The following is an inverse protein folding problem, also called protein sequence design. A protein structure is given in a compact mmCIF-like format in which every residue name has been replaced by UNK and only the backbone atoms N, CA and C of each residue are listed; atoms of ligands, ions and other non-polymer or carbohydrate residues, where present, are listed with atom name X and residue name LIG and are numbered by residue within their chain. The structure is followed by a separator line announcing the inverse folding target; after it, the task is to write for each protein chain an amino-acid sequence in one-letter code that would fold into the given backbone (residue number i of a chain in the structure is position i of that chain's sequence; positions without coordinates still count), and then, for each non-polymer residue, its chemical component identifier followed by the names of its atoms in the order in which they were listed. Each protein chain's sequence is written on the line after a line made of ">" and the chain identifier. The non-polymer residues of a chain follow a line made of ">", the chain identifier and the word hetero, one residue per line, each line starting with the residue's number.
data_IF_071644903402
#
_entry.id   IF_071644903402
#
_cell.length_a   1.000
_cell.length_b   1.000
_cell.length_c   1.000
_cell.angle_alpha   90.00
_cell.angle_beta   90.00
_cell.angle_gamma   90.00
#
_symmetry.space_group_name_H-M   'P 1'
#
loop_
_entity.id
_entity.type
_entity.pdbx_description
1 polymer ?
#
# COMPACT_ATOMS: atom_id res chain seq x y z
N UNK A 1 -6.98 23.92 0.66
CA UNK A 1 -6.80 22.48 -0.06
C UNK A 1 -8.02 21.97 -0.03
N UNK A 2 -7.73 20.85 -1.23
CA UNK A 2 -9.10 20.43 -1.69
C UNK A 2 -8.69 18.72 -1.27
N UNK A 3 -9.08 18.44 -0.09
CA UNK A 3 -9.37 17.38 0.17
C UNK A 3 -9.61 16.17 -0.75
N UNK A 4 -9.33 15.17 -1.07
CA UNK A 4 -9.67 14.13 -1.57
C UNK A 4 -10.33 12.93 -1.09
N UNK A 5 -11.54 12.90 -1.06
CA UNK A 5 -12.38 11.97 0.68
C UNK A 5 -11.70 10.60 0.20
N UNK A 6 -11.95 9.95 -1.13
CA UNK A 6 -11.32 8.62 -1.44
C UNK A 6 -10.16 8.16 -1.12
N UNK A 7 -9.18 8.79 -1.06
CA UNK A 7 -7.48 8.53 -0.44
C UNK A 7 -8.05 7.67 1.01
N UNK A 8 -8.75 8.26 1.87
CA UNK A 8 -9.10 7.93 3.41
C UNK A 8 -9.73 6.36 3.06
N UNK A 9 -10.60 6.41 1.92
CA UNK A 9 -11.40 4.96 1.55
C UNK A 9 -9.93 3.80 1.26
N UNK A 10 -8.59 4.64 0.60
CA UNK A 10 -8.16 3.52 0.24
C UNK A 10 -7.34 2.80 1.54
N UNK A 11 -7.31 4.05 2.44
CA UNK A 11 -6.24 3.88 3.50
C UNK A 11 -6.94 2.95 4.73
N UNK A 12 -7.93 3.09 4.47
CA UNK A 12 -8.97 2.80 5.93
C UNK A 12 -9.22 1.25 5.61
N UNK A 13 -8.78 1.08 4.15
CA UNK A 13 -9.20 -0.47 3.92
C UNK A 13 -7.62 -1.16 3.73
N UNK A 14 -6.42 -0.56 3.60
CA UNK A 14 -5.35 -1.07 4.08
C UNK A 14 -5.58 -1.21 4.85
N UNK A 15 -5.31 -0.86 6.24
CA UNK A 15 -5.65 -0.81 7.25
C UNK A 15 -6.00 -2.01 8.15
N UNK A 16 -7.35 -1.92 7.64
CA UNK A 16 -8.49 -3.35 7.69
C UNK A 16 -7.45 -4.66 7.44
N UNK A 17 -7.13 -4.91 5.95
CA UNK A 17 -6.11 -5.71 5.12
C UNK A 17 -5.36 -6.01 6.21
N UNK A 18 -4.63 -4.84 6.77
CA UNK A 18 -3.39 -5.05 8.08
C UNK A 18 -3.74 -5.66 9.04
N UNK A 19 -4.68 -5.50 9.69
CA UNK A 19 -5.21 -6.18 11.09
C UNK A 19 -6.03 -7.72 10.62
N UNK A 20 -6.66 -7.60 9.52
CA UNK A 20 -7.04 -9.18 9.52
C UNK A 20 -5.99 -10.14 8.67
N UNK A 21 -4.76 -9.71 7.96
CA UNK A 21 -3.34 -10.69 8.26
C UNK A 21 -2.79 -10.83 9.39
N UNK A 22 -3.03 -9.91 10.38
CA UNK A 22 -2.27 -10.07 11.25
C UNK A 22 -3.32 -11.19 12.31
N UNK A 23 -4.33 -10.69 12.28
CA UNK A 23 -5.03 -11.74 13.13
C UNK A 23 -5.37 -13.19 12.84
N UNK A 24 -5.13 -13.11 11.46
CA UNK A 24 -5.08 -14.24 10.35
C UNK A 24 -3.89 -15.42 10.79
N UNK A 25 -2.68 -14.46 11.35
CA UNK A 25 -1.77 -14.96 11.53
C UNK A 25 -1.47 -15.45 13.31
N UNK A 26 -2.59 -14.90 13.79
CA UNK A 26 -2.61 -15.37 15.20
C UNK A 26 -3.86 -16.25 15.12
N UNK A 27 -4.40 -16.95 14.33
CA UNK A 27 -5.24 -17.82 14.53
C UNK A 27 -5.43 -18.93 13.75
N UNK A 28 -4.18 -19.03 12.80
CA UNK A 28 -3.60 -19.90 11.67
C UNK A 28 -1.86 -19.62 11.89
N UNK A 29 -1.66 -20.90 12.04
CA UNK A 29 0.11 -20.91 11.97
C UNK A 29 0.90 -20.56 12.91
N UNK A 30 1.08 -21.65 14.19
CA UNK A 30 2.22 -22.03 15.11
C UNK A 30 3.81 -22.01 14.28
N UNK A 31 3.57 -21.80 12.98
CA UNK A 31 4.98 -22.13 12.39
C UNK A 31 6.19 -20.94 11.96
N UNK A 32 5.38 -19.50 11.41
CA UNK A 32 6.13 -18.71 11.39
C UNK A 32 5.49 -17.39 11.38
N UNK A 33 5.26 -16.57 12.47
CA UNK A 33 4.86 -15.48 12.60
C UNK A 33 5.41 -14.33 11.89
N UNK A 34 7.01 -14.28 11.98
CA UNK A 34 7.68 -13.22 11.37
C UNK A 34 7.73 -13.12 9.70
N UNK A 35 7.21 -14.49 9.15
CA UNK A 35 6.59 -14.20 7.80
C UNK A 35 5.82 -13.74 7.50
N UNK A 36 4.35 -14.05 8.23
CA UNK A 36 3.55 -12.95 8.28
C UNK A 36 3.64 -11.53 8.07
N UNK A 37 4.11 -10.94 9.34
CA UNK A 37 4.83 -9.78 9.49
C UNK A 37 5.38 -9.53 8.75
N UNK A 38 6.47 -9.69 7.81
CA UNK A 38 6.92 -9.34 6.85
C UNK A 38 5.81 -8.83 5.67
N UNK A 39 4.71 -9.86 4.85
CA UNK A 39 4.26 -9.83 4.19
C UNK A 39 2.88 -8.58 4.05
N UNK A 40 2.89 -8.86 5.83
CA UNK A 40 1.68 -7.55 6.33
C UNK A 40 1.79 -6.30 6.22
N UNK A 41 3.50 -6.09 6.73
CA UNK A 41 3.98 -4.65 6.88
C UNK A 41 3.56 -3.50 5.13
N UNK A 42 3.99 -4.19 4.06
CA UNK A 42 3.50 -3.24 3.25
C UNK A 42 2.37 -2.63 3.28
N UNK A 43 1.27 -3.40 3.74
CA UNK A 43 -0.26 -2.31 3.99
C UNK A 43 -0.33 -1.95 4.55
N UNK A 44 0.37 -2.09 5.60
CA UNK A 44 0.64 -0.57 6.52
C UNK A 44 1.06 0.96 6.03
N UNK A 45 2.32 0.53 5.42
CA UNK A 45 2.79 1.28 4.37
C UNK A 45 2.00 1.80 2.94
N UNK A 46 1.32 0.99 2.42
CA UNK A 46 0.62 1.38 2.02
C UNK A 46 -0.93 2.10 2.44
N UNK A 47 -1.21 2.12 3.68
CA UNK A 47 -2.06 3.26 4.38
C UNK A 47 -1.45 4.20 4.69
N UNK A 48 -0.34 4.22 4.84
CA UNK A 48 0.09 5.96 5.65
C UNK A 48 0.40 6.86 3.95
N UNK A 49 0.45 5.76 2.88
CA UNK A 49 0.90 6.68 1.67
C UNK A 49 -0.57 7.35 1.61
N UNK A 50 -1.62 6.30 1.34
CA UNK A 50 -2.84 6.65 0.97
C UNK A 50 -3.92 8.24 2.28
N UNK A 51 -2.74 7.79 3.44
CA UNK A 51 -3.43 9.11 4.24
C UNK A 51 -2.74 10.22 3.83
N UNK A 52 -1.68 10.27 3.63
CA UNK A 52 -1.14 10.95 3.05
C UNK A 52 -1.24 11.95 2.04
N UNK A 53 -1.47 10.97 0.89
CA UNK A 53 -2.19 11.54 -0.06
C UNK A 53 -3.38 12.00 -0.14
N UNK A 54 -4.25 11.67 0.71
CA UNK A 54 -5.73 12.08 1.38
C UNK A 54 -5.28 13.32 1.68
N UNK A 55 -4.42 13.71 2.92
CA UNK A 55 -4.31 15.16 3.57
C UNK A 55 -4.05 16.24 2.39
N UNK A 56 -2.87 16.00 1.47
CA UNK A 56 -2.59 16.71 0.78
C UNK A 56 -2.12 16.27 -0.55
N UNK A 57 -2.72 15.87 -1.15
CA UNK A 57 -2.41 15.23 -3.03
C UNK A 57 -0.93 15.87 -3.59
N UNK A 58 -0.70 17.43 -3.24
CA UNK A 58 0.07 18.04 -4.07
C UNK A 58 1.69 17.43 -3.75
N UNK A 59 1.40 18.14 -2.49
CA UNK A 59 3.20 18.01 -1.41
C UNK A 59 2.80 16.45 -1.53
N UNK A 60 2.23 15.62 -1.62
CA UNK A 60 2.78 14.25 -1.16
C UNK A 60 2.61 13.50 -2.23
N UNK A 61 2.55 13.43 -3.55
CA UNK A 61 2.71 12.52 -5.07
C UNK A 61 3.85 12.11 -5.31
N UNK A 62 4.82 12.25 -4.24
CA UNK A 62 5.82 11.44 -4.46
C UNK A 62 6.00 10.08 -3.94
N UNK A 63 4.88 9.90 -3.56
CA UNK A 63 4.30 8.75 -2.41
C UNK A 63 3.32 7.69 -3.66
N UNK A 64 2.98 8.43 -4.74
CA UNK A 64 2.06 7.41 -6.07
C UNK A 64 3.16 6.57 -6.85
N UNK A 65 3.99 6.55 -7.42
CA UNK A 65 5.10 5.29 -7.88
C UNK A 65 5.20 4.32 -6.81
N UNK A 66 5.77 4.75 -5.52
CA UNK A 66 5.69 3.47 -4.43
C UNK A 66 4.38 2.80 -4.27
N UNK A 67 3.24 3.53 -4.43
CA UNK A 67 1.98 2.61 -4.46
C UNK A 67 1.86 1.77 -5.61
N UNK A 68 1.47 2.32 -6.84
CA UNK A 68 1.75 1.67 -8.00
C UNK A 68 2.46 0.54 -7.75
N UNK A 69 4.31 0.32 -7.92
CA UNK A 69 4.53 -0.32 -7.44
C UNK A 69 4.06 -1.64 -6.85
N UNK A 70 4.15 -1.27 -5.22
CA UNK A 70 3.81 -1.92 -4.37
C UNK A 70 2.44 -2.82 -4.90
N UNK A 71 1.39 -2.37 -5.64
CA UNK A 71 0.35 -2.83 -5.96
C UNK A 71 0.45 -3.52 -7.17
N UNK A 72 1.38 -3.61 -7.73
CA UNK A 72 1.97 -4.03 -8.81
C UNK A 72 2.55 -5.25 -8.55
N UNK A 73 3.55 -5.25 -7.68
CA UNK A 73 4.59 -6.25 -6.99
C UNK A 73 3.30 -7.38 -6.22
N UNK A 74 1.96 -6.77 -5.62
CA UNK A 74 0.67 -7.65 -4.65
C UNK A 74 0.22 -8.35 -6.00
N UNK A 75 -0.09 -7.77 -6.97
CA UNK A 75 -0.76 -8.31 -8.08
C UNK A 75 0.11 -9.61 -8.51
N UNK A 76 1.33 -9.27 -9.04
CA UNK A 76 2.39 -10.43 -9.20
C UNK A 76 2.51 -11.37 -8.28
N UNK A 77 2.75 -11.16 -7.34
CA UNK A 77 2.38 -12.05 -6.40
C UNK A 77 1.19 -13.10 -6.41
N UNK A 78 0.11 -11.98 -6.02
CA UNK A 78 -0.90 -12.93 -6.55
C UNK A 78 -1.72 -13.83 -7.81
N UNK A 79 -1.11 -13.53 -8.77
CA UNK A 79 -0.87 -13.96 -10.15
C UNK A 79 -0.09 -15.38 -9.89
N UNK A 80 1.19 -15.43 -9.42
CA UNK A 80 2.38 -16.70 -9.00
C UNK A 80 1.50 -17.73 -8.20
N UNK A 81 0.96 -16.64 -6.82
CA UNK A 81 0.73 -17.92 -5.77
C UNK A 81 -0.75 -17.92 -5.72
N UNK A 82 -1.60 -17.63 -6.41
CA UNK A 82 -3.15 -17.66 -6.34
C UNK A 82 -3.19 -18.96 -6.76
N UNK A 83 -2.49 -20.10 -8.56
CA UNK A 83 -2.53 -21.17 -8.53
C UNK A 83 -3.15 -22.33 -7.84
N UNK A 84 -1.23 -22.27 -6.74
CA UNK A 84 -0.72 -23.01 -5.64
C UNK A 84 -2.09 -22.49 -4.71
N UNK A 85 -2.38 -21.88 -4.37
CA UNK A 85 -3.00 -21.42 -2.85
C UNK A 85 -4.48 -22.25 -3.76
N UNK A 86 -4.66 -22.07 -4.34
CA UNK A 86 -6.58 -22.58 -5.28
C UNK A 86 -6.17 -23.99 -5.54
N UNK A 87 -5.57 -24.45 -5.80
CA UNK A 87 -4.93 -26.33 -5.72
C UNK A 87 -4.85 -26.73 -4.14
N UNK A 88 -4.18 -26.15 -3.43
CA UNK A 88 -4.16 -26.09 -1.69
C UNK A 88 -5.15 -26.33 -0.92
N UNK A 89 -6.19 -24.94 -1.23
CA UNK A 89 -7.52 -24.70 -0.84
C UNK A 89 -8.90 -25.91 -1.35
N UNK A 90 -8.89 -26.52 -2.86
CA UNK A 90 -9.33 -27.50 -3.43
C UNK A 90 -9.26 -29.01 -2.31
N UNK A 91 -8.19 -29.38 -1.91
CA UNK A 91 -7.62 -29.92 -0.63
C UNK A 91 -8.14 -29.98 0.37
N UNK A 92 -8.48 -29.04 0.86
CA UNK A 92 -8.25 -28.52 2.67
C UNK A 92 -10.35 -28.25 2.82
N UNK A 93 -10.68 -29.54 2.21
CA UNK A 93 -12.45 -29.49 2.31
C UNK A 93 -13.01 -28.87 3.61
N UNK A 94 -14.16 -28.35 3.08
CA UNK A 94 -15.19 -28.03 4.42
C UNK A 94 -15.17 -26.48 4.03
N UNK A 95 -16.03 -25.52 5.21
CA UNK A 95 -15.86 -23.99 5.18
C UNK A 95 -14.86 -23.42 5.32
N UNK A 96 -13.56 -23.75 5.77
CA UNK A 96 -12.12 -22.98 5.89
C UNK A 96 -11.56 -22.80 4.32
N UNK A 97 -11.94 -23.99 3.46
CA UNK A 97 -11.78 -23.73 2.03
C UNK A 97 -11.90 -22.41 1.30
N UNK A 98 -13.78 -22.56 1.87
CA UNK A 98 -14.13 -21.33 0.93
C UNK A 98 -13.86 -19.79 1.83
N UNK A 99 -13.67 -19.23 3.08
CA UNK A 99 -13.53 -18.61 3.58
C UNK A 99 -11.87 -17.98 3.16
N UNK A 100 -10.74 -18.57 3.02
CA UNK A 100 -9.56 -18.75 2.27
C UNK A 100 -9.57 -17.68 1.06
N UNK A 101 -10.41 -18.64 0.18
CA UNK A 101 -11.06 -18.75 -1.60
C UNK A 101 -11.49 -17.36 -1.69
N UNK A 102 -12.30 -16.67 -0.90
CA UNK A 102 -12.80 -15.62 -1.26
C UNK A 102 -12.26 -14.50 -0.47
N UNK A 103 -11.41 -14.61 0.34
CA UNK A 103 -10.59 -13.54 1.20
C UNK A 103 -9.18 -13.65 0.08
N UNK A 104 -8.70 -14.40 -0.90
CA UNK A 104 -7.76 -14.29 -1.81
C UNK A 104 -8.08 -13.85 -2.83
N UNK A 105 -9.47 -13.91 -3.58
CA UNK A 105 -9.70 -13.35 -4.34
C UNK A 105 -10.08 -12.16 -4.43
N UNK A 106 -11.00 -11.66 -2.76
CA UNK A 106 -11.09 -9.94 -2.76
C UNK A 106 -9.77 -9.11 -3.08
N UNK A 107 -8.75 -9.75 -2.28
CA UNK A 107 -7.31 -9.13 -2.06
C UNK A 107 -7.50 -9.17 -3.56
N UNK A 108 -7.05 -9.86 -4.17
CA UNK A 108 -6.33 -9.34 -5.74
C UNK A 108 -7.08 -8.91 -6.14
N UNK A 109 -8.85 -8.77 -6.12
CA UNK A 109 -9.50 -7.85 -7.29
C UNK A 109 -9.35 -6.48 -6.65
N UNK A 110 -9.27 -6.20 -5.39
CA UNK A 110 -8.82 -5.17 -4.23
C UNK A 110 -7.46 -4.05 -5.07
N UNK A 111 -6.35 -5.00 -5.39
CA UNK A 111 -5.15 -4.51 -6.12
C UNK A 111 -5.43 -4.28 -7.02
N UNK A 112 -5.88 -5.04 -8.27
CA UNK A 112 -5.94 -4.96 -9.62
C UNK A 112 -6.48 -3.19 -9.31
N UNK A 113 -8.05 -3.69 -9.18
CA UNK A 113 -8.95 -2.07 -8.98
C UNK A 113 -8.17 -0.66 -8.52
N UNK A 114 -7.12 -0.93 -7.50
CA UNK A 114 -6.55 0.07 -6.84
C UNK A 114 -5.33 0.74 -7.98
N UNK A 115 -4.75 -0.57 -8.36
CA UNK A 115 -3.77 -0.10 -9.09
C UNK A 115 -4.11 0.65 -10.77
N UNK A 116 -5.16 0.40 -11.03
CA UNK A 116 -6.08 1.06 -12.13
C UNK A 116 -6.49 1.67 -12.14
N UNK A 117 -6.99 2.56 -10.45
CA UNK A 117 -7.74 3.68 -10.08
C UNK A 117 -6.56 5.03 -10.42
N UNK A 118 -5.13 4.46 -10.03
CA UNK A 118 -3.48 5.10 -9.66
C UNK A 118 -3.14 5.15 -11.18
N UNK A 119 -3.25 4.26 -12.06
CA UNK A 119 -2.81 4.22 -13.46
C UNK A 119 -3.91 5.41 -14.67
N UNK A 120 -5.05 4.92 -14.12
CA UNK A 120 -5.97 5.63 -15.45
C UNK A 120 -7.12 6.83 -14.94
N UNK A 121 -7.41 7.09 -13.80
CA UNK A 121 -8.10 7.45 -13.39
C UNK A 121 -7.48 9.07 -12.37
N UNK A 122 -6.66 8.64 -11.47
CA UNK A 122 -5.95 9.58 -10.88
C UNK A 122 -4.21 10.49 -11.93
N UNK A 123 -4.77 11.02 -12.62
CA UNK A 123 -3.77 11.98 -13.36
C UNK A 123 -3.60 13.33 -12.34
N UNK A 124 -1.81 12.92 -12.08
CA UNK A 124 -1.46 14.00 -11.34
C UNK A 124 -1.24 14.77 -11.75
N UNK A 125 -1.06 15.84 -11.83
CA UNK A 125 0.49 16.84 -12.12
C UNK A 125 1.66 16.33 -11.70
N UNK A 126 2.31 15.34 -12.87
CA UNK A 126 3.59 14.91 -12.88
C UNK A 126 4.04 15.98 -13.74
N UNK A 127 4.91 16.82 -12.72
CA UNK A 127 5.85 17.88 -13.83
C UNK A 127 6.38 19.09 -12.99
N UNK A 128 5.77 19.57 -11.83
CA UNK A 128 6.19 20.69 -10.71
C UNK A 128 7.00 20.17 -9.72
N UNK A 129 8.41 20.63 -9.64
CA UNK A 129 9.54 20.24 -8.86
C UNK A 129 8.64 21.10 -7.62
N UNK A 130 8.88 19.73 -6.32
CA UNK A 130 8.34 20.32 -5.28
C UNK A 130 9.10 21.08 -4.47
N UNK A 131 8.40 22.66 -4.06
CA UNK A 131 9.22 23.17 -3.04
C UNK A 131 10.03 22.55 -2.68
N UNK A 132 11.87 23.30 -3.16
CA UNK A 132 12.74 22.54 -2.89
C UNK A 132 13.02 23.17 -1.14
N UNK A 133 12.70 22.08 -0.17
CA UNK A 133 13.13 22.29 1.10
C UNK A 133 14.19 23.08 1.21
N UNK A 134 13.85 23.99 2.21
CA UNK A 134 15.40 24.93 2.21
C UNK A 134 16.45 24.76 1.89
N UNK A 135 16.86 24.99 0.79
CA UNK A 135 18.61 26.02 0.32
C UNK A 135 18.77 26.63 1.77
N UNK A 136 19.08 26.08 2.95
CA UNK A 136 20.04 27.04 3.90
C UNK A 136 21.49 27.41 2.82
N UNK A 137 20.92 28.53 2.43
CA UNK A 137 21.77 29.62 2.10
C UNK A 137 22.86 29.63 3.45
N UNK A 138 23.36 28.89 4.15
CA UNK A 138 24.46 29.69 4.95
C UNK A 138 24.85 31.35 4.45
N UNK A 139 24.05 32.35 4.56
CA UNK A 139 24.67 33.37 4.68
C UNK A 139 26.09 33.42 5.30
N UNK A 140 27.03 33.16 5.35
CA UNK A 140 28.66 33.63 5.34
C UNK A 140 28.25 34.82 5.82
N UNK A 141 28.35 35.47 6.67
CA UNK A 141 28.34 37.05 7.29
C UNK A 141 30.18 36.92 7.45
N UNK A 142 30.81 37.19 6.02
CA UNK A 142 32.35 37.56 6.33
C UNK A 142 32.24 38.98 7.79
N UNK A 143 32.22 38.68 8.49
CA UNK A 143 33.14 39.34 9.72
C UNK A 143 34.64 40.25 9.09
N UNK A 144 34.18 41.56 8.68
CA UNK A 144 35.73 42.18 8.45
C UNK A 144 36.10 42.48 9.78
N UNK A 145 37.29 42.25 10.07
CA UNK A 145 37.73 42.48 11.40
C UNK A 145 38.79 43.94 10.62
N UNK A 146 38.48 44.85 11.17
CA UNK A 146 39.16 46.09 11.69
C UNK A 146 40.25 46.05 13.16
#
# INVERSE_FOLDING_TARGET
>A
MRHKPFFFTFAGVELFRYYFLTQGALLAVAAQPQLLRLVAAPNLLFAAAFFFLGMNPDRYSVYRPLIIVGKAVSVFAAAVGLPALVSSLGEAGGGTGIVASVTVGAVGIWDVLTAAYLLFVYRGKTGEPGPVIGSHEATVETVEAE
#
